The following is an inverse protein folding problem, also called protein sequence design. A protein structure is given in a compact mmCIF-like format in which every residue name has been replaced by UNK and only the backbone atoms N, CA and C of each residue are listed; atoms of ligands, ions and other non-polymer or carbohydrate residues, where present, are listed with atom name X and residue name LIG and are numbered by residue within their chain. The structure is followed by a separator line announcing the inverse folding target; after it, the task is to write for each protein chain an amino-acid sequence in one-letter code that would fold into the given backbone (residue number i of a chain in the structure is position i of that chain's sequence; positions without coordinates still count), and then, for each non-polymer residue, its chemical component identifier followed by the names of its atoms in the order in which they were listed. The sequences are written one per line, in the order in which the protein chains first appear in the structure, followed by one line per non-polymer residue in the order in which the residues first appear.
data_IF_406311665538
#
_entry.id   IF_406311665538
#
_cell.length_a   1.000
_cell.length_b   1.000
_cell.length_c   1.000
_cell.angle_alpha   90.00
_cell.angle_beta   90.00
_cell.angle_gamma   90.00
#
_symmetry.space_group_name_H-M   'P 1'
#
loop_
_entity.id
_entity.type
_entity.pdbx_description
1 polymer ?
#
# COMPACT_ATOMS: atom_id res chain seq x y z
N UNK A 1 -19.61 -10.93 -28.22
CA UNK A 1 -20.44 -10.85 -27.22
C UNK A 1 -20.59 -10.46 -26.36
N UNK A 2 -21.44 -9.31 -25.96
CA UNK A 2 -21.64 -8.72 -24.62
C UNK A 2 -22.74 -9.79 -23.60
N UNK A 3 -22.68 -10.17 -22.87
CA UNK A 3 -23.68 -11.23 -22.21
C UNK A 3 -24.52 -10.27 -21.24
N UNK A 4 -24.64 -9.16 -20.80
CA UNK A 4 -25.53 -8.01 -20.44
C UNK A 4 -26.15 -7.65 -21.47
N UNK A 5 -25.85 -7.40 -22.71
CA UNK A 5 -26.66 -6.97 -23.40
C UNK A 5 -27.27 -7.84 -24.47
N UNK A 6 -26.88 -9.09 -23.93
CA UNK A 6 -28.07 -10.26 -24.65
C UNK A 6 -28.25 -11.24 -24.13
N UNK A 7 -28.77 -10.67 -22.61
CA UNK A 7 -29.71 -10.95 -21.38
C UNK A 7 -28.99 -12.34 -21.42
N UNK A 8 -28.02 -12.96 -22.06
CA UNK A 8 -27.15 -14.07 -21.85
C UNK A 8 -27.11 -14.49 -20.26
N UNK A 9 -26.81 -13.53 -19.16
CA UNK A 9 -25.90 -13.27 -18.08
C UNK A 9 -27.38 -14.15 -17.38
N UNK A 10 -28.47 -13.86 -17.38
CA UNK A 10 -29.90 -14.54 -17.19
C UNK A 10 -30.20 -16.01 -17.37
N UNK A 11 -30.09 -16.08 -19.12
CA UNK A 11 -30.09 -17.57 -19.39
C UNK A 11 -29.14 -18.13 -18.75
N UNK A 12 -27.95 -18.16 -18.75
CA UNK A 12 -26.37 -18.95 -17.98
C UNK A 12 -25.83 -18.15 -16.77
N UNK A 13 -26.88 -17.82 -16.06
CA UNK A 13 -26.06 -17.21 -14.38
C UNK A 13 -24.68 -17.94 -13.99
N UNK A 14 -24.13 -18.69 -14.26
CA UNK A 14 -22.87 -19.67 -13.64
C UNK A 14 -21.89 -19.91 -14.52
N UNK A 15 -21.91 -19.28 -16.17
CA UNK A 15 -21.19 -19.25 -16.74
C UNK A 15 -20.97 -17.82 -16.48
N UNK A 16 -21.82 -16.43 -16.39
CA UNK A 16 -21.40 -15.25 -15.70
C UNK A 16 -20.90 -15.02 -14.78
N UNK A 17 -20.79 -15.87 -14.10
CA UNK A 17 -20.61 -15.72 -12.45
C UNK A 17 -19.19 -16.16 -12.51
N UNK A 18 -18.53 -17.30 -13.26
CA UNK A 18 -17.45 -17.94 -13.79
C UNK A 18 -16.53 -16.78 -14.15
N UNK A 19 -16.99 -16.00 -15.26
CA UNK A 19 -16.63 -14.81 -16.17
C UNK A 19 -15.83 -13.97 -14.52
N UNK A 20 -16.99 -13.30 -14.41
CA UNK A 20 -16.85 -12.34 -13.26
C UNK A 20 -15.77 -12.78 -12.33
N UNK A 21 -15.49 -14.11 -11.67
CA UNK A 21 -14.43 -14.41 -10.71
C UNK A 21 -12.94 -14.90 -11.36
N UNK A 22 -13.00 -15.03 -13.31
CA UNK A 22 -12.20 -14.82 -13.06
C UNK A 22 -11.36 -13.51 -13.83
N UNK A 23 -12.41 -12.45 -14.11
CA UNK A 23 -11.82 -10.97 -14.12
C UNK A 23 -11.14 -10.74 -12.92
N UNK A 24 -11.89 -11.15 -11.60
CA UNK A 24 -11.42 -10.24 -10.31
C UNK A 24 -10.33 -11.25 -9.99
N UNK A 25 -9.69 -12.27 -10.35
CA UNK A 25 -8.76 -13.35 -9.74
C UNK A 25 -7.20 -12.69 -10.05
N UNK A 26 -7.38 -11.83 -11.00
CA UNK A 26 -6.17 -11.04 -11.70
C UNK A 26 -5.64 -10.18 -11.13
N UNK A 27 -6.93 -9.27 -10.53
CA UNK A 27 -6.82 -8.39 -9.53
C UNK A 27 -6.53 -8.21 -8.02
N UNK A 28 -6.71 -9.09 -7.78
CA UNK A 28 -7.36 -9.94 -6.41
C UNK A 28 -5.27 -10.51 -6.35
N UNK A 29 -5.31 -11.52 -7.22
CA UNK A 29 -3.39 -12.05 -7.07
C UNK A 29 -2.38 -10.90 -7.22
N UNK A 30 -2.71 -10.19 -8.27
CA UNK A 30 -1.60 -8.46 -7.93
C UNK A 30 -2.04 -8.07 -7.04
N UNK A 31 -3.09 -7.67 -6.26
CA UNK A 31 -3.17 -6.95 -4.73
C UNK A 31 -2.04 -7.87 -3.81
N UNK A 32 -2.19 -9.58 -4.15
CA UNK A 32 -1.63 -10.21 -2.71
C UNK A 32 -0.04 -10.66 -3.25
N UNK A 33 0.44 -10.62 -4.34
CA UNK A 33 2.07 -10.67 -4.96
C UNK A 33 2.40 -9.38 -4.63
N UNK A 34 1.82 -8.32 -4.77
CA UNK A 34 2.28 -7.07 -4.00
C UNK A 34 2.21 -6.88 -2.94
N UNK A 35 1.50 -7.00 -1.88
CA UNK A 35 1.74 -7.26 -0.65
C UNK A 35 2.26 -7.83 -0.19
N UNK A 36 2.54 -9.26 -0.29
CA UNK A 36 4.24 -10.36 -0.19
C UNK A 36 5.41 -10.20 -0.84
N UNK A 37 5.48 -9.21 -1.55
CA UNK A 37 6.44 -8.75 -2.71
C UNK A 37 7.47 -7.41 -1.21
N UNK A 38 6.08 -6.98 -0.46
CA UNK A 38 6.77 -5.92 0.39
C UNK A 38 6.75 -6.22 1.15
N UNK A 39 6.00 -7.19 1.89
CA UNK A 39 6.77 -8.09 3.40
C UNK A 39 8.15 -8.50 3.07
N UNK A 40 8.41 -9.17 2.02
CA UNK A 40 9.67 -9.64 1.38
C UNK A 40 10.91 -8.90 1.24
N UNK A 41 10.52 -7.64 0.95
CA UNK A 41 11.37 -6.35 0.83
C UNK A 41 11.88 -6.25 1.97
N UNK A 42 10.68 -5.90 2.96
CA UNK A 42 10.71 -4.98 3.87
C UNK A 42 11.49 -6.50 5.25
N UNK A 43 10.85 -7.46 5.43
CA UNK A 43 11.96 -8.43 5.81
C UNK A 43 12.79 -9.08 5.47
N UNK A 44 13.22 -8.78 4.27
CA UNK A 44 14.87 -9.08 3.97
C UNK A 44 16.12 -7.80 4.45
N UNK A 45 15.36 -6.75 3.76
CA UNK A 45 16.22 -5.65 4.29
C UNK A 45 16.38 -4.91 6.05
N UNK A 46 15.60 -5.67 6.50
CA UNK A 46 15.49 -5.50 8.13
C UNK A 46 15.89 -6.78 8.72
N UNK A 47 16.87 -7.39 8.24
CA UNK A 47 17.09 -9.12 8.58
C UNK A 47 16.93 -9.23 10.14
N UNK A 48 17.10 -7.71 10.87
CA UNK A 48 17.76 -8.25 12.56
C UNK A 48 17.75 -7.27 13.26
N UNK A 49 16.96 -6.07 13.18
CA UNK A 49 16.97 -5.30 13.88
C UNK A 49 15.75 -4.30 14.37
N UNK A 50 14.37 -5.36 14.02
CA UNK A 50 12.91 -4.49 14.13
C UNK A 50 11.63 -5.54 14.84
N UNK A 51 11.81 -5.10 15.87
CA UNK A 51 10.07 -5.74 16.52
C UNK A 51 9.01 -5.45 16.06
N UNK A 52 8.06 -6.28 15.84
CA UNK A 52 6.48 -6.74 15.24
C UNK A 52 5.95 -5.12 14.55
N UNK A 53 6.31 -4.31 16.31
CA UNK A 53 4.91 -3.21 15.85
C UNK A 53 6.27 -2.20 14.23
N UNK A 54 7.13 -1.82 14.29
CA UNK A 54 7.99 -1.17 13.51
C UNK A 54 7.71 -1.93 12.07
N UNK A 55 7.52 -3.58 12.04
CA UNK A 55 6.99 -4.10 10.74
C UNK A 55 5.68 -3.95 10.21
N UNK A 56 4.65 -3.45 11.22
CA UNK A 56 3.26 -3.26 10.83
C UNK A 56 3.33 -1.63 10.13
N UNK A 57 3.94 -0.91 11.12
CA UNK A 57 4.25 0.56 10.57
C UNK A 57 4.90 0.74 9.38
N UNK A 58 5.88 -0.04 8.75
CA UNK A 58 6.01 -0.08 7.78
C UNK A 58 5.26 -1.08 6.20
N UNK A 59 4.88 -1.81 6.98
CA UNK A 59 3.77 -2.09 6.03
C UNK A 59 2.90 -1.29 5.83
N UNK A 60 2.74 -0.44 6.92
CA UNK A 60 1.19 0.62 6.02
C UNK A 60 1.61 1.70 5.30
N UNK A 61 2.90 2.02 5.34
CA UNK A 61 3.73 3.26 4.62
C UNK A 61 3.94 2.81 2.77
N UNK A 62 4.28 0.97 2.81
CA UNK A 62 4.02 0.74 1.99
C UNK A 62 3.11 0.71 1.07
N UNK A 63 1.85 0.20 1.83
CA UNK A 63 0.70 -0.34 1.22
C UNK A 63 -0.06 1.38 0.26
N UNK A 64 0.04 2.02 1.55
CA UNK A 64 -0.48 3.99 1.50
C UNK A 64 0.93 4.70 0.66
N UNK A 65 1.40 4.36 -0.17
CA UNK A 65 3.01 4.87 -1.01
C UNK A 65 2.69 5.89 -1.90
N UNK A 66 1.46 5.66 -2.17
CA UNK A 66 0.89 6.91 -3.20
C UNK A 66 0.26 8.19 -2.38
N UNK A 67 -0.12 7.51 -1.00
CA UNK A 67 -0.25 8.93 -0.11
C UNK A 67 0.67 9.82 0.46
N UNK A 68 1.47 8.61 1.20
CA UNK A 68 2.81 9.19 1.52
C UNK A 68 3.66 9.77 0.66
N UNK A 69 3.83 9.58 -0.67
CA UNK A 69 4.27 10.47 -1.46
C UNK A 69 4.11 11.84 -1.89
N UNK A 70 2.89 11.88 -1.81
CA UNK A 70 2.08 13.04 -1.46
C UNK A 70 2.62 14.26 -0.31
N UNK A 71 3.13 13.59 0.77
CA UNK A 71 3.76 14.45 2.22
C UNK A 71 4.79 15.13 2.17
N UNK A 72 4.86 16.12 2.35
CA UNK A 72 6.17 17.16 2.50
C UNK A 72 6.99 16.67 3.49
N UNK A 73 8.50 16.18 3.29
CA UNK A 73 9.66 15.44 3.74
C UNK A 73 9.93 16.66 4.56
N UNK A 74 9.75 17.88 4.48
CA UNK A 74 10.19 18.78 5.34
C UNK A 74 9.03 19.19 6.88
N UNK A 75 8.09 19.15 6.21
CA UNK A 75 6.76 18.76 7.44
C UNK A 75 6.96 17.71 7.80
N UNK A 76 7.32 16.38 7.45
CA UNK A 76 7.75 15.50 8.46
C UNK A 76 8.68 15.42 8.92
N UNK A 77 9.72 15.77 8.98
CA UNK A 77 10.86 16.68 9.47
C UNK A 77 10.60 17.30 10.80
N UNK A 78 9.84 18.36 10.15
CA UNK A 78 9.74 19.63 11.11
C UNK A 78 8.60 19.05 12.46
N UNK A 79 7.59 18.16 12.43
CA UNK A 79 6.73 17.61 13.15
C UNK A 79 7.67 16.60 13.77
N UNK A 80 8.20 15.51 13.42
CA UNK A 80 8.96 14.55 14.06
C UNK A 80 10.14 15.45 14.82
N UNK A 81 10.40 16.48 14.42
CA UNK A 81 11.63 17.56 15.73
C UNK A 81 10.60 18.21 16.90
N UNK A 82 9.66 18.22 16.45
CA UNK A 82 8.38 18.95 17.96
C UNK A 82 7.76 17.97 18.66
N UNK A 83 8.10 16.60 18.11
CA UNK A 83 8.54 15.78 19.67
C UNK A 83 9.08 15.50 20.63
N UNK A 84 8.65 16.11 21.67
CA UNK A 84 9.45 16.52 23.02
C UNK A 84 10.45 15.89 23.44
N UNK A 85 11.25 14.80 23.00
CA UNK A 85 12.12 13.87 23.45
C UNK A 85 13.13 13.49 22.58
N UNK A 86 14.16 15.05 22.06
CA UNK A 86 14.71 14.50 21.26
C UNK A 86 16.14 14.95 20.88
N UNK A 87 17.29 14.36 21.18
CA UNK A 87 18.84 15.31 21.00
C UNK A 87 19.20 15.57 19.72
N UNK A 88 18.88 16.91 19.66
CA UNK A 88 18.91 17.47 18.70
C UNK A 88 18.17 18.40 17.20
N UNK A 89 18.10 19.22 16.82
CA UNK A 89 17.80 20.34 16.31
C UNK A 89 18.21 20.57 14.36
N UNK A 90 17.76 20.90 13.84
CA UNK A 90 17.77 21.49 12.52
C UNK A 90 17.57 22.90 12.69
N UNK A 91 18.35 23.55 11.50
CA UNK A 91 18.39 24.77 11.16
C UNK A 91 16.70 25.20 10.55
N UNK A 92 16.63 26.43 10.86
CA UNK A 92 15.37 27.04 10.58
C UNK A 92 15.31 26.95 8.89
N UNK A 93 13.87 26.73 8.38
CA UNK A 93 13.68 26.49 6.97
C UNK A 93 13.88 27.79 6.18
N UNK A 94 15.19 27.72 5.36
CA UNK A 94 14.67 28.78 4.56
C UNK A 94 13.53 29.37 3.36
N UNK A 95 13.26 30.20 4.09
CA UNK A 95 12.12 30.69 3.58
C UNK A 95 12.52 31.29 2.19
N UNK A 96 12.69 30.24 0.60
CA UNK A 96 12.56 30.75 -0.74
C UNK A 96 11.48 31.02 -1.16
#
# INVERSE_FOLDING_TARGET
VKMVQTDRHIVFPLVYRLIELALILPVATASVERAFLAMSIIKTELRNKMGDDWLNYSMVCNIEREIFAKVDDDAIIYRFQAYRFRKGTLPPRSSV
#
